data_IF_045702157598
#
_entry.id   IF_045702157598
#
_cell.length_a   1.000
_cell.length_b   1.000
_cell.length_c   1.000
_cell.angle_alpha   90.00
_cell.angle_beta   90.00
_cell.angle_gamma   90.00
#
_symmetry.space_group_name_H-M   'P 1'
#
loop_
_entity.id
_entity.type
_entity.pdbx_description
1 polymer ?
#
# COMPACT_ATOMS: atom_id res chain seq x y z
N UNK A 1 -4.64 -8.90 -20.71
CA UNK A 1 -5.17 -8.81 -19.44
C UNK A 1 -5.08 -9.86 -18.37
N UNK A 2 -4.58 -10.41 -17.98
CA UNK A 2 -3.60 -11.13 -16.87
C UNK A 2 -3.80 -11.33 -15.65
N UNK A 3 -3.22 -9.57 -15.66
CA UNK A 3 -2.97 -8.80 -13.88
C UNK A 3 -3.86 -9.20 -12.74
N UNK A 4 -4.68 -9.83 -12.84
CA UNK A 4 -6.04 -10.07 -11.70
C UNK A 4 -6.63 -11.35 -11.94
N UNK A 5 -6.07 -12.42 -13.02
CA UNK A 5 -6.85 -13.64 -12.83
C UNK A 5 -6.56 -14.59 -12.11
N UNK A 6 -5.34 -14.16 -11.08
CA UNK A 6 -4.47 -15.42 -9.97
C UNK A 6 -5.87 -15.01 -8.79
N UNK A 7 -6.16 -13.68 -8.15
CA UNK A 7 -6.55 -13.32 -7.54
C UNK A 7 -8.19 -13.63 -7.21
N UNK A 8 -8.88 -14.30 -6.19
CA UNK A 8 -10.49 -14.20 -6.47
C UNK A 8 -11.00 -12.91 -5.97
N UNK A 9 -12.18 -12.61 -6.71
CA UNK A 9 -12.98 -11.25 -6.54
C UNK A 9 -13.43 -10.76 -5.79
N UNK A 10 -13.45 -11.63 -4.28
CA UNK A 10 -13.62 -11.25 -3.06
C UNK A 10 -12.08 -10.40 -2.82
N UNK A 11 -10.66 -11.35 -2.97
CA UNK A 11 -9.67 -10.72 -2.32
C UNK A 11 -9.21 -9.26 -3.24
N UNK A 12 -9.30 -9.51 -4.26
CA UNK A 12 -9.60 -7.84 -5.50
C UNK A 12 -10.18 -7.16 -4.73
N UNK A 13 -11.69 -7.54 -4.15
CA UNK A 13 -12.33 -5.86 -3.21
C UNK A 13 -12.12 -6.12 -2.54
N UNK A 14 -11.09 -6.94 -1.11
CA UNK A 14 -10.51 -5.99 -0.13
C UNK A 14 -9.75 -5.37 -0.35
N UNK A 15 -8.52 -5.65 -1.06
CA UNK A 15 -7.52 -5.08 -1.18
C UNK A 15 -8.03 -3.60 -1.95
N UNK A 16 -8.85 -3.87 -2.73
CA UNK A 16 -9.14 -2.22 -3.49
C UNK A 16 -9.47 -1.03 -2.10
N UNK A 17 -10.80 -1.65 -1.17
CA UNK A 17 -11.20 -1.19 -0.36
C UNK A 17 -9.88 -0.58 1.23
N UNK A 18 -9.11 -1.38 1.02
CA UNK A 18 -8.18 -1.31 2.41
C UNK A 18 -6.83 -0.68 1.34
N UNK A 19 -6.45 -0.09 -0.08
CA UNK A 19 -6.01 0.60 -0.57
C UNK A 19 -6.61 2.27 -0.44
N UNK A 20 -7.98 2.20 -0.77
CA UNK A 20 -8.62 3.70 -0.39
C UNK A 20 -9.12 4.21 0.39
N UNK A 21 -9.04 3.27 1.53
CA UNK A 21 -9.26 3.43 3.22
C UNK A 21 -7.89 4.11 3.32
N UNK A 22 -6.49 3.37 2.95
CA UNK A 22 -5.72 3.74 3.24
C UNK A 22 -4.71 5.54 2.83
N UNK A 23 -5.22 5.32 1.47
CA UNK A 23 -5.08 6.61 0.78
C UNK A 23 -5.84 7.73 1.27
N UNK A 24 -7.43 7.54 1.75
CA UNK A 24 -8.23 8.60 2.29
C UNK A 24 -7.26 9.14 4.03
N UNK A 25 -6.78 7.83 4.67
CA UNK A 25 -6.37 7.87 5.63
C UNK A 25 -4.83 8.88 5.70
N UNK A 26 -4.04 8.96 4.71
CA UNK A 26 -2.85 9.41 4.42
C UNK A 26 -3.73 11.23 3.83
N UNK A 27 -4.71 11.20 2.69
CA UNK A 27 -4.85 12.64 2.13
C UNK A 27 -5.47 13.17 3.08
N UNK A 28 -6.11 12.76 3.80
CA UNK A 28 -7.82 13.59 5.10
C UNK A 28 -6.24 14.58 6.02
N UNK A 29 -5.93 14.00 6.76
CA UNK A 29 -4.93 14.65 7.57
C UNK A 29 -4.39 15.77 6.94
N UNK A 30 -3.63 15.90 5.76
CA UNK A 30 -3.30 17.07 5.42
C UNK A 30 -4.21 18.17 5.20
N UNK A 31 -5.46 17.89 5.49
CA UNK A 31 -6.43 18.96 4.68
C UNK A 31 -7.26 19.38 6.35
N UNK A 32 -6.79 19.10 7.57
CA UNK A 32 -7.65 18.70 8.14
C UNK A 32 -6.90 19.82 9.80
N UNK A 33 -5.19 19.64 9.31
CA UNK A 33 -4.15 19.96 10.50
C UNK A 33 -4.69 20.09 11.70
N UNK A 34 -5.24 18.25 11.87
CA UNK A 34 -5.29 18.56 13.33
C UNK A 34 -5.17 17.53 13.80
N UNK A 35 -5.23 16.08 13.29
CA UNK A 35 -4.57 14.23 13.44
C UNK A 35 -3.42 14.30 12.91
N UNK A 36 -2.35 14.76 12.91
CA UNK A 36 -1.10 14.06 12.26
C UNK A 36 -1.04 12.35 13.06
N UNK A 37 -1.32 12.55 14.04
CA UNK A 37 -0.72 10.88 14.26
C UNK A 37 -1.66 9.61 13.36
N UNK A 38 -2.60 9.85 13.00
CA UNK A 38 -3.87 9.58 11.81
C UNK A 38 -2.80 8.93 10.74
N UNK A 39 -1.86 9.33 10.14
CA UNK A 39 -0.92 8.84 9.18
C UNK A 39 0.02 7.97 9.37
N UNK A 40 0.43 7.57 11.04
CA UNK A 40 1.34 6.47 11.03
C UNK A 40 -0.10 4.63 10.70
N UNK A 41 -1.25 4.69 11.06
CA UNK A 41 -1.99 3.65 10.47
C UNK A 41 -1.91 3.23 9.61
N UNK A 42 -2.17 4.18 8.07
CA UNK A 42 -2.07 4.15 6.97
C UNK A 42 -1.17 3.73 6.32
N UNK A 43 -0.02 4.20 7.08
CA UNK A 43 1.48 3.83 6.58
C UNK A 43 2.06 2.34 6.52
N UNK A 44 1.28 1.84 8.17
CA UNK A 44 1.58 0.33 8.48
C UNK A 44 0.64 -0.59 7.49
N UNK A 45 -0.60 0.29 6.73
CA UNK A 45 -1.36 -0.36 6.01
C UNK A 45 -0.93 -0.62 4.82
N UNK A 46 -0.64 -0.12 4.36
CA UNK A 46 0.58 0.32 3.06
C UNK A 46 1.37 -0.60 2.76
N UNK A 47 2.59 -0.76 3.96
CA UNK A 47 3.38 -1.51 4.52
C UNK A 47 2.90 -3.02 4.17
N UNK A 48 2.03 -3.46 4.89
CA UNK A 48 1.60 -4.94 4.83
C UNK A 48 0.73 -5.58 3.45
N UNK A 49 0.06 -4.36 2.41
CA UNK A 49 -0.28 -4.31 1.74
C UNK A 49 0.36 -4.58 0.30
N UNK A 50 2.14 -3.43 0.16
CA UNK A 50 3.45 -3.93 -0.38
C UNK A 50 3.66 -5.28 -0.38
N UNK A 51 4.40 -5.66 0.79
CA UNK A 51 4.96 -7.20 1.03
C UNK A 51 3.63 -8.07 0.44
N UNK A 52 2.79 -8.16 0.51
CA UNK A 52 1.33 -9.21 -0.39
C UNK A 52 2.06 -8.94 -1.88
N UNK A 53 2.06 -7.89 -2.38
CA UNK A 53 1.97 -7.23 -3.69
C UNK A 53 3.54 -7.57 -4.34
N UNK A 54 5.01 -7.60 -3.43
CA UNK A 54 5.88 -7.90 -3.80
C UNK A 54 5.71 -10.03 -3.84
N UNK A 55 5.33 -10.33 -3.12
CA UNK A 55 5.26 -11.90 -3.07
C UNK A 55 4.69 -12.25 -4.32
N UNK A 56 3.06 -11.27 -4.72
CA UNK A 56 2.37 -11.53 -5.94
C UNK A 56 3.54 -11.42 -7.07
N UNK A 57 4.38 -10.40 -7.57
CA UNK A 57 4.76 -9.78 -8.24
C UNK A 57 6.17 -11.18 -8.57
N UNK A 58 6.79 -11.58 -7.39
CA UNK A 58 7.75 -12.48 -7.60
C UNK A 58 7.12 -14.05 -8.08
N UNK A 59 6.09 -14.32 -7.48
CA UNK A 59 5.38 -15.49 -8.31
C UNK A 59 5.23 -15.79 -9.81
N UNK A 60 4.86 -14.32 -9.95
CA UNK A 60 4.31 -13.73 -11.67
C UNK A 60 6.02 -13.56 -12.36
N UNK A 61 6.85 -13.62 -11.77
CA UNK A 61 8.34 -13.25 -12.76
C UNK A 61 7.55 -11.23 -13.18
N UNK A 62 6.71 -10.68 -12.80
CA UNK A 62 6.53 -9.65 -13.89
C UNK A 62 7.72 -8.64 -14.05
N UNK A 63 9.06 -8.81 -13.18
CA UNK A 63 10.14 -8.39 -13.40
C UNK A 63 10.23 -7.30 -12.49
N UNK A 64 11.79 -6.81 -12.25
CA UNK A 64 12.43 -6.13 -10.93
C UNK A 64 11.62 -4.56 -10.85
N UNK A 65 11.43 -4.53 -12.02
CA UNK A 65 10.86 -2.78 -11.88
C UNK A 65 9.15 -3.02 -10.85
N UNK A 66 8.55 -3.79 -10.68
CA UNK A 66 6.82 -4.12 -10.31
C UNK A 66 7.45 -3.90 -9.13
N UNK A 67 8.89 -4.84 -8.13
CA UNK A 67 9.56 -5.20 -7.21
C UNK A 67 10.05 -3.70 -6.34
N UNK A 68 10.32 -3.23 -7.56
CA UNK A 68 11.15 -1.72 -6.80
C UNK A 68 10.53 -0.69 -6.71
N UNK A 69 8.89 -0.22 -7.24
CA UNK A 69 7.85 0.57 -6.77
C UNK A 69 7.51 -0.12 -5.46
N UNK A 70 7.20 -1.06 -5.29
CA UNK A 70 6.72 -2.20 -3.90
C UNK A 70 7.54 -1.40 -2.70
N UNK A 71 9.11 -1.50 -3.07
CA UNK A 71 9.56 -1.38 -1.96
C UNK A 71 10.68 0.39 -1.60
N UNK A 72 9.53 1.00 -2.87
CA UNK A 72 9.99 2.23 -2.53
C UNK A 72 8.51 3.15 -1.90
N UNK A 73 7.29 2.58 -2.25
CA UNK A 73 6.51 3.08 -1.17
C UNK A 73 6.84 2.40 0.37
N UNK A 74 6.92 1.38 0.77
CA UNK A 74 7.40 0.79 2.42
C UNK A 74 8.36 1.71 2.54
N UNK A 75 9.46 2.05 2.04
CA UNK A 75 10.75 2.86 2.31
C UNK A 75 9.66 4.28 2.52
N UNK A 76 9.02 5.00 2.03
CA UNK A 76 8.89 5.99 1.69
C UNK A 76 7.77 5.94 3.39
N UNK A 77 6.92 4.96 2.89
CA UNK A 77 5.60 4.84 4.44
C UNK A 77 7.00 4.79 5.90
N UNK A 78 7.82 3.96 5.84
CA UNK A 78 8.75 4.61 6.85
C UNK A 78 9.54 5.66 7.20
N UNK A 79 10.07 6.31 6.11
CA UNK A 79 10.37 7.58 7.02
C UNK A 79 9.27 8.27 7.39
N UNK A 80 7.59 8.60 6.58
CA UNK A 80 6.81 9.22 7.37
C UNK A 80 6.62 8.78 9.18
N UNK A 81 7.06 7.19 9.40
CA UNK A 81 6.59 7.05 10.68
C UNK A 81 7.50 7.60 11.63
N UNK A 82 8.63 6.91 11.10
CA UNK A 82 9.77 7.65 12.11
C UNK A 82 9.88 9.32 11.94
N UNK A 83 9.33 9.99 11.14
CA UNK A 83 9.44 11.69 11.13
C UNK A 83 8.16 12.25 11.47
N UNK A 84 7.40 11.27 12.11
CA UNK A 84 5.83 12.14 12.85
C UNK A 84 5.90 11.56 13.98
#
# INVERSE_FOLDING_TARGET
MEYVDDLSQNNLKLIGIIELLTSLGLIIPAFINKYFWTINTPCITIIIIMIGAIYIHIKRNDGIKSIIINILYIFISIIIILNN
#
